data_IF_571828876776
#
_entry.id   IF_571828876776
#
_cell.length_a   1.000
_cell.length_b   1.000
_cell.length_c   1.000
_cell.angle_alpha   90.00
_cell.angle_beta   90.00
_cell.angle_gamma   90.00
#
_symmetry.space_group_name_H-M   'P 1'
#
loop_
_entity.id
_entity.type
_entity.pdbx_description
1 polymer ?
#
# COMPACT_ATOMS: atom_id res chain seq x y z
N UNK A 1 -30.49 17.03 9.76
CA UNK A 1 -30.25 17.32 8.32
C UNK A 1 -29.14 17.89 8.55
N UNK A 2 -27.66 17.27 7.67
CA UNK A 2 -26.64 17.90 7.18
C UNK A 2 -25.61 18.54 7.90
N UNK A 3 -24.36 18.15 7.66
CA UNK A 3 -22.87 18.51 7.68
C UNK A 3 -22.50 19.10 8.76
N UNK A 4 -22.40 18.36 10.20
CA UNK A 4 -20.84 17.80 10.43
C UNK A 4 -20.06 18.00 9.57
N UNK A 5 -18.58 18.52 9.77
CA UNK A 5 -17.36 18.36 9.39
C UNK A 5 -17.27 19.78 7.88
N UNK A 6 -17.12 20.90 8.91
CA UNK A 6 -16.82 22.29 8.50
C UNK A 6 -16.04 22.93 8.87
N UNK A 7 -15.43 22.18 9.99
CA UNK A 7 -14.68 23.29 11.25
C UNK A 7 -13.60 22.89 11.78
N UNK A 8 -12.38 22.08 10.61
CA UNK A 8 -11.45 22.27 11.84
C UNK A 8 -9.68 22.14 10.35
N UNK A 9 -10.56 23.08 9.59
CA UNK A 9 -9.35 23.14 8.46
C UNK A 9 -8.01 24.17 9.01
N UNK A 10 -8.34 24.82 10.22
CA UNK A 10 -7.53 26.29 10.87
C UNK A 10 -7.01 25.34 11.94
N UNK A 11 -6.28 24.34 12.28
CA UNK A 11 -5.46 23.89 13.24
C UNK A 11 -4.53 23.43 12.82
N UNK A 12 -4.51 23.25 11.52
CA UNK A 12 -2.68 22.71 10.86
C UNK A 12 -1.90 23.77 10.57
N UNK A 13 -2.07 25.12 11.35
CA UNK A 13 -0.88 26.04 11.13
C UNK A 13 0.40 26.26 12.34
N UNK A 14 0.05 25.55 12.98
CA UNK A 14 0.66 26.09 14.43
C UNK A 14 1.41 24.82 15.29
N UNK A 15 3.02 23.90 14.56
CA UNK A 15 3.63 23.07 15.60
C UNK A 15 4.33 22.45 14.36
N UNK A 16 5.81 23.48 13.60
CA UNK A 16 6.60 22.93 13.60
C UNK A 16 7.87 24.39 13.80
N UNK A 17 8.01 24.17 15.04
CA UNK A 17 9.34 25.40 15.24
C UNK A 17 10.14 24.04 16.06
N UNK A 18 10.85 23.83 16.05
CA UNK A 18 12.19 23.36 16.13
C UNK A 18 12.00 21.69 16.55
N UNK A 19 13.44 20.72 15.89
CA UNK A 19 13.84 19.63 17.05
C UNK A 19 13.32 18.92 16.44
N UNK A 20 13.36 17.80 15.48
CA UNK A 20 13.92 16.83 15.70
C UNK A 20 14.66 16.06 14.28
N UNK A 21 15.38 15.26 14.29
CA UNK A 21 16.01 15.11 13.18
C UNK A 21 15.52 14.37 12.00
N UNK A 22 15.62 15.03 10.39
CA UNK A 22 15.01 14.79 9.50
C UNK A 22 15.18 13.08 8.85
N UNK A 23 15.69 12.31 10.06
CA UNK A 23 16.02 10.42 9.40
C UNK A 23 14.68 10.29 10.13
N UNK A 24 14.00 10.38 11.22
CA UNK A 24 12.94 9.91 12.07
C UNK A 24 11.33 10.47 11.39
N UNK A 25 11.53 12.10 11.05
CA UNK A 25 10.47 12.19 10.62
C UNK A 25 9.87 12.25 9.18
N UNK A 26 11.47 10.81 8.37
CA UNK A 26 11.29 10.63 7.04
C UNK A 26 10.32 9.26 7.34
N UNK A 27 10.84 8.35 8.27
CA UNK A 27 10.59 7.11 8.52
C UNK A 27 9.08 7.22 8.60
N UNK A 28 8.49 8.39 9.43
CA UNK A 28 7.36 8.25 10.02
C UNK A 28 6.09 8.85 9.15
N UNK A 29 6.78 9.66 7.87
CA UNK A 29 5.78 10.19 6.46
C UNK A 29 5.81 9.13 5.52
N UNK A 30 6.20 8.45 5.57
CA UNK A 30 6.12 6.63 4.62
C UNK A 30 4.66 6.02 5.17
N UNK A 31 4.55 6.67 6.22
CA UNK A 31 3.42 5.20 6.86
C UNK A 31 1.56 6.26 7.41
N UNK A 32 1.51 7.34 6.29
CA UNK A 32 0.43 8.11 6.35
C UNK A 32 -0.37 8.23 4.75
N UNK A 33 -0.56 7.21 4.75
CA UNK A 33 -1.66 7.72 3.39
C UNK A 33 -1.91 9.13 2.80
N UNK A 34 -1.40 9.10 1.59
CA UNK A 34 -2.19 9.98 0.72
C UNK A 34 -1.18 10.01 -0.85
N UNK A 35 -1.89 9.28 -1.58
CA UNK A 35 -1.20 9.69 -2.61
C UNK A 35 -2.39 10.43 -3.33
N UNK A 36 -3.36 11.26 -2.93
CA UNK A 36 -3.35 12.44 -3.04
C UNK A 36 -2.78 13.73 -2.79
N UNK A 37 -1.60 13.62 -1.57
CA UNK A 37 -1.17 14.75 -1.35
C UNK A 37 0.34 14.99 -1.82
N UNK A 38 0.77 13.98 -2.81
CA UNK A 38 1.57 13.82 -3.92
C UNK A 38 1.14 14.86 -4.98
N UNK A 39 0.31 14.66 -5.46
CA UNK A 39 -0.63 15.85 -6.42
C UNK A 39 -0.39 15.33 -8.10
N UNK A 40 0.73 14.21 -8.13
CA UNK A 40 1.34 13.76 -9.07
C UNK A 40 1.51 12.42 -9.04
N UNK A 41 0.70 11.53 -9.45
CA UNK A 41 0.92 10.32 -9.49
C UNK A 41 2.37 9.89 -10.43
N UNK A 42 2.37 10.45 -11.15
CA UNK A 42 3.94 9.80 -11.97
C UNK A 42 5.17 10.19 -10.52
N UNK A 43 5.04 10.96 -9.44
CA UNK A 43 5.97 11.16 -8.73
C UNK A 43 5.59 10.08 -7.50
N UNK A 44 4.89 9.67 -7.89
CA UNK A 44 4.17 8.55 -6.47
C UNK A 44 4.98 7.15 -7.03
N UNK A 45 4.39 7.00 -8.50
CA UNK A 45 5.25 5.87 -9.26
C UNK A 45 6.61 5.66 -9.13
N UNK A 46 7.47 6.86 -9.43
CA UNK A 46 9.00 6.64 -8.95
C UNK A 46 9.60 6.58 -7.74
N UNK A 47 8.82 6.99 -6.74
CA UNK A 47 9.18 6.99 -5.21
C UNK A 47 9.09 5.30 -4.87
N UNK A 48 7.60 4.59 -5.18
CA UNK A 48 7.18 3.17 -4.93
C UNK A 48 7.84 2.37 -5.92
N UNK A 49 8.65 2.36 -7.29
CA UNK A 49 9.42 2.08 -7.83
C UNK A 49 10.89 1.71 -7.10
N UNK A 50 11.46 2.71 -7.02
CA UNK A 50 12.70 3.04 -5.86
C UNK A 50 12.71 2.12 -5.05
N UNK A 51 11.78 2.14 -3.93
CA UNK A 51 11.66 1.50 -2.97
C UNK A 51 11.36 -0.04 -2.80
N UNK A 52 10.63 -0.34 -3.77
CA UNK A 52 9.55 -1.88 -4.16
C UNK A 52 11.28 -2.52 -5.12
N UNK A 53 11.78 -2.19 -5.48
CA UNK A 53 13.37 -2.18 -6.12
C UNK A 53 14.45 -2.67 -5.21
N UNK A 54 14.33 -1.91 -3.88
CA UNK A 54 14.79 -1.98 -2.62
C UNK A 54 14.32 -3.45 -1.53
N UNK A 55 13.13 -3.79 -2.01
CA UNK A 55 13.00 -4.61 -1.98
C UNK A 55 11.91 -4.68 -0.18
N UNK A 56 11.50 -2.97 -0.48
CA UNK A 56 11.00 -2.58 0.59
C UNK A 56 8.82 -3.47 0.35
N UNK A 57 8.38 -4.23 1.23
CA UNK A 57 6.86 -4.98 0.97
C UNK A 57 6.10 -4.32 0.62
N UNK A 58 5.59 -2.60 1.33
CA UNK A 58 4.89 -2.22 1.48
C UNK A 58 5.12 -1.33 0.30
N UNK A 59 6.12 -0.94 -0.31
CA UNK A 59 6.21 -0.13 -1.78
C UNK A 59 5.63 -0.67 -2.67
N UNK A 60 6.04 -2.17 -2.78
CA UNK A 60 5.52 -2.92 -3.72
C UNK A 60 4.36 -3.29 -3.89
N UNK A 61 3.57 -3.29 -2.40
CA UNK A 61 2.10 -3.56 -2.28
C UNK A 61 1.56 -2.15 -2.86
N UNK A 62 2.49 -0.92 -2.76
CA UNK A 62 1.60 0.29 -3.20
C UNK A 62 1.45 0.21 -4.67
N UNK A 63 2.69 -0.06 -5.28
CA UNK A 63 3.25 0.03 -6.70
C UNK A 63 1.87 -0.99 -7.51
N UNK A 64 1.68 -1.89 -6.79
CA UNK A 64 1.01 -2.89 -7.55
C UNK A 64 -0.40 -2.41 -7.47
N UNK A 65 -1.11 -1.68 -6.27
CA UNK A 65 -2.47 -1.17 -6.37
C UNK A 65 -2.52 -0.02 -7.37
N UNK A 66 -1.10 0.65 -7.89
CA UNK A 66 -1.12 1.62 -9.08
C UNK A 66 -1.13 1.52 -10.29
N UNK A 67 -0.40 -0.22 -10.31
CA UNK A 67 -1.01 -0.74 -11.48
C UNK A 67 -2.28 -1.63 -11.85
N UNK A 68 -2.67 -2.26 -10.69
CA UNK A 68 -4.10 -2.35 -10.84
C UNK A 68 -4.90 -1.03 -11.15
N UNK A 69 -4.73 0.01 -10.39
CA UNK A 69 -6.02 1.10 -10.84
C UNK A 69 -5.50 1.72 -12.05
N UNK A 70 -4.22 1.79 -12.37
CA UNK A 70 -4.15 2.78 -13.70
C UNK A 70 -3.43 4.04 -13.24
N UNK A 71 -3.05 4.03 -12.11
CA UNK A 71 -2.73 5.38 -11.28
C UNK A 71 -1.53 6.16 -11.86
N UNK A 72 -0.98 6.86 -12.87
CA UNK A 72 0.23 7.30 -12.90
C UNK A 72 1.21 6.46 -13.96
N UNK A 73 0.22 5.30 -14.07
CA UNK A 73 0.98 3.96 -15.03
C UNK A 73 -0.29 3.57 -16.07
N UNK A 74 -0.08 2.84 -16.83
CA UNK A 74 -0.93 1.84 -17.46
C UNK A 74 -1.44 0.78 -16.99
N UNK A 75 -2.82 0.29 -16.64
CA UNK A 75 -3.18 -0.36 -15.74
C UNK A 75 -2.66 -1.54 -16.25
N UNK A 76 -2.12 -2.72 -15.25
CA UNK A 76 -1.46 -3.89 -15.54
C UNK A 76 -1.71 -5.21 -14.01
N UNK A 77 -3.03 -5.77 -14.13
CA UNK A 77 -3.30 -6.68 -13.31
C UNK A 77 -2.49 -7.80 -12.99
N UNK A 78 -1.69 -8.57 -13.99
CA UNK A 78 -0.51 -8.99 -14.09
C UNK A 78 1.40 -9.00 -13.61
N UNK A 79 1.28 -7.40 -13.65
CA UNK A 79 2.34 -6.79 -12.73
C UNK A 79 2.04 -6.55 -10.91
N UNK A 80 0.74 -6.08 -11.53
CA UNK A 80 -0.24 -6.27 -10.20
C UNK A 80 -0.10 -7.14 -9.04
N UNK A 81 -0.50 -8.47 -9.25
CA UNK A 81 -0.74 -9.64 -8.44
C UNK A 81 0.94 -10.10 -8.51
N UNK A 82 1.83 -9.43 -9.61
CA UNK A 82 3.67 -10.18 -8.84
C UNK A 82 3.87 -9.70 -7.96
N UNK A 83 3.76 -8.01 -7.28
CA UNK A 83 4.45 -7.01 -7.05
C UNK A 83 3.59 -7.68 -5.31
N UNK A 84 1.78 -8.03 -5.53
CA UNK A 84 1.24 -8.08 -4.35
C UNK A 84 1.63 -9.07 -3.58
N UNK A 85 2.18 -10.71 -4.37
CA UNK A 85 2.69 -11.76 -4.53
C UNK A 85 4.38 -11.55 -3.71
N UNK A 86 5.37 -10.64 -4.41
CA UNK A 86 6.44 -10.25 -3.71
C UNK A 86 6.34 -9.74 -2.44
N UNK A 87 5.21 -8.58 -2.12
CA UNK A 87 5.22 -7.91 -0.57
C UNK A 87 4.32 -8.97 0.02
N UNK A 88 3.84 -10.16 -0.16
CA UNK A 88 3.28 -11.12 1.10
C UNK A 88 4.34 -11.92 1.16
N UNK A 89 5.67 -12.06 0.34
CA UNK A 89 6.67 -13.32 0.79
C UNK A 89 7.49 -12.25 1.57
N UNK A 90 7.60 -10.73 1.57
CA UNK A 90 8.10 -10.50 2.13
C UNK A 90 7.62 -10.13 3.80
N UNK A 91 6.45 -10.91 4.35
CA UNK A 91 5.90 -10.67 5.42
C UNK A 91 4.63 -9.64 5.53
N UNK A 92 4.82 -8.67 4.73
CA UNK A 92 3.28 -7.47 4.66
C UNK A 92 2.10 -8.02 4.92
N UNK A 93 1.26 -8.36 5.92
CA UNK A 93 0.00 -8.74 6.38
C UNK A 93 -0.90 -8.24 5.40
N UNK A 94 -1.03 -6.79 4.97
CA UNK A 94 -2.11 -6.57 4.17
C UNK A 94 -2.04 -7.05 2.92
N UNK A 95 -0.54 -7.22 2.47
CA UNK A 95 -0.86 -8.24 1.19
C UNK A 95 -1.28 -9.66 1.22
N UNK A 96 -0.63 -10.43 1.93
CA UNK A 96 -1.16 -11.28 2.47
C UNK A 96 -2.82 -11.94 2.74
N UNK A 97 -3.44 -11.02 3.20
CA UNK A 97 -4.42 -10.35 3.33
C UNK A 97 -5.18 -10.57 1.86
N UNK A 98 -4.76 -9.98 1.19
CA UNK A 98 -5.07 -9.39 -0.14
C UNK A 98 -4.94 -10.25 -0.96
N UNK A 99 -4.10 -11.60 -1.00
CA UNK A 99 -4.36 -12.40 -1.47
C UNK A 99 -5.00 -13.75 -1.31
N UNK A 100 -4.92 -14.09 0.28
CA UNK A 100 -6.25 -14.97 0.85
C UNK A 100 -7.48 -14.32 0.36
N UNK A 101 -8.22 -13.19 0.14
CA UNK A 101 -9.07 -12.15 -0.40
C UNK A 101 -8.82 -12.85 -1.82
N UNK A 102 -8.07 -12.64 -2.67
CA UNK A 102 -7.85 -12.31 -3.90
C UNK A 102 -8.05 -13.76 -4.50
N UNK A 103 -7.67 -14.89 -3.91
CA UNK A 103 -7.91 -16.09 -4.11
C UNK A 103 -9.20 -16.73 -3.82
N UNK A 104 -9.72 -16.38 -2.89
CA UNK A 104 -11.36 -16.89 -1.92
C UNK A 104 -12.64 -16.63 -3.37
N UNK A 105 -12.26 -15.04 -3.38
CA UNK A 105 -13.53 -14.01 -4.39
C UNK A 105 -12.57 -14.01 -5.90
N UNK A 106 -12.16 -14.65 -6.39
CA UNK A 106 -11.49 -14.11 -7.42
C UNK A 106 -11.21 -12.54 -8.26
N UNK A 107 -11.01 -12.11 -7.14
CA UNK A 107 -10.53 -10.79 -7.29
C UNK A 107 -9.09 -9.70 -7.37
N UNK A 108 -9.42 -8.89 -8.00
CA UNK A 108 -7.47 -8.18 -7.91
C UNK A 108 -6.93 -8.69 -9.14
N UNK A 109 -7.45 -9.45 -10.39
CA UNK A 109 -7.08 -9.90 -11.41
C UNK A 109 -6.26 -11.82 -10.84
N UNK A 110 -6.55 -12.16 -9.95
CA UNK A 110 -6.37 -13.29 -9.72
C UNK A 110 -7.86 -14.36 -10.22
N UNK A 111 -7.70 -15.68 -10.49
CA UNK A 111 -8.57 -17.08 -10.55
C UNK A 111 -8.78 -17.36 -8.94
N UNK A 112 -9.99 -17.71 -8.81
CA UNK A 112 -10.53 -18.46 -7.84
C UNK A 112 -9.18 -19.62 -7.25
N UNK A 113 -8.63 -20.04 -6.22
CA UNK A 113 -8.05 -20.95 -5.93
C UNK A 113 -8.17 -20.66 -4.51
N UNK A 114 -8.97 -21.94 -3.18
CA UNK A 114 -8.84 -22.22 -2.67
C UNK A 114 -7.66 -22.80 -1.72
N UNK A 115 -6.85 -23.60 -2.91
CA UNK A 115 -5.65 -24.22 -2.11
C UNK A 115 -4.61 -23.22 -2.19
N UNK A 116 -4.35 -22.34 -2.46
CA UNK A 116 -3.75 -20.89 -2.56
C UNK A 116 -4.09 -20.18 -1.68
N UNK A 117 -5.64 -19.53 -1.73
CA UNK A 117 -5.88 -19.30 -0.23
C UNK A 117 -5.61 -19.64 1.09
N UNK A 118 -6.21 -21.04 1.32
CA UNK A 118 -5.33 -21.47 2.34
C UNK A 118 -3.70 -21.44 3.18
N UNK A 119 -2.86 -21.78 1.80
CA UNK A 119 -1.31 -21.38 1.70
C UNK A 119 -1.31 -19.91 2.55
N UNK A 120 -1.73 -18.77 1.77
CA UNK A 120 -1.58 -17.66 2.45
C UNK A 120 -2.07 -17.25 3.46
N UNK A 121 -3.35 -17.94 4.21
CA UNK A 121 -3.62 -17.60 5.35
C UNK A 121 -2.75 -18.26 6.23
N UNK A 122 -2.46 -19.56 6.13
CA UNK A 122 -1.45 -20.06 6.92
C UNK A 122 -0.27 -19.43 7.32
N UNK A 123 0.04 -18.54 6.15
CA UNK A 123 1.44 -17.83 6.52
C UNK A 123 1.13 -16.27 7.65
N UNK A 124 -0.27 -16.23 6.94
CA UNK A 124 -0.89 -14.42 7.46
C UNK A 124 -0.56 -15.20 8.88
N UNK A 125 -1.33 -16.02 9.41
CA UNK A 125 -1.93 -16.66 10.78
C UNK A 125 -0.44 -16.54 11.60
N UNK A 126 0.60 -17.36 11.14
CA UNK A 126 2.12 -17.68 11.70
C UNK A 126 2.45 -15.90 11.96
N UNK A 127 2.74 -15.25 11.15
CA UNK A 127 2.82 -13.74 11.54
C UNK A 127 2.00 -12.70 12.38
N UNK A 128 1.48 -13.36 13.00
CA UNK A 128 -0.03 -12.37 13.73
C UNK A 128 0.46 -12.91 15.23
N UNK A 129 1.40 -14.22 15.37
CA UNK A 129 1.76 -14.93 17.31
C UNK A 129 2.60 -14.14 17.51
#
# INVERSE_FOLDING_TARGET
MLTKVRWNLVAVAMAVSGMFSTAQAAGEMANSFDAAAIGNFKQAVTIWEDLAAEGDPQAQFNLGLMYHGGLGLPRNEHKAVTLYQKAAEGGYSPAQAYLVVGYQEGWFGLSQDPGKAYYWRGLLDDDLK
#
